data_IF_399479326232
#
_entry.id   IF_399479326232
#
_cell.length_a   1.000
_cell.length_b   1.000
_cell.length_c   1.000
_cell.angle_alpha   90.00
_cell.angle_beta   90.00
_cell.angle_gamma   90.00
#
_symmetry.space_group_name_H-M   'P 1'
#
loop_
_entity.id
_entity.type
_entity.pdbx_description
1 polymer ?
#
# COMPACT_ATOMS: atom_id res chain seq x y z
N UNK A 1 10.88 -2.61 13.63
CA UNK A 1 11.60 -3.46 13.03
C UNK A 1 13.02 -2.87 13.07
N UNK A 2 13.84 -4.22 13.43
CA UNK A 2 15.44 -3.45 13.02
C UNK A 2 15.91 -3.29 11.76
N UNK A 3 16.68 -2.78 11.74
CA UNK A 3 16.98 -2.81 10.28
C UNK A 3 17.71 -3.63 9.56
N UNK A 4 18.48 -4.62 9.96
CA UNK A 4 18.82 -5.93 9.66
C UNK A 4 17.62 -6.92 9.33
N UNK A 5 16.48 -6.85 9.93
CA UNK A 5 14.98 -7.63 9.04
C UNK A 5 14.97 -7.18 8.19
N UNK A 6 14.74 -5.71 8.25
CA UNK A 6 14.51 -5.23 6.62
C UNK A 6 14.88 -5.61 5.66
N UNK A 7 16.13 -5.33 5.75
CA UNK A 7 17.37 -5.83 4.80
C UNK A 7 17.77 -7.01 4.14
N UNK A 8 17.08 -8.25 4.82
CA UNK A 8 16.63 -9.59 5.01
C UNK A 8 15.47 -9.52 4.08
N UNK A 9 14.30 -9.05 4.53
CA UNK A 9 13.09 -9.20 3.32
C UNK A 9 13.45 -8.58 1.98
N UNK A 10 14.07 -7.72 2.01
CA UNK A 10 14.93 -7.42 0.47
C UNK A 10 15.14 -7.96 -0.13
N UNK A 11 16.29 -8.70 0.79
CA UNK A 11 17.15 -9.16 -0.20
C UNK A 11 16.30 -10.50 -0.44
N UNK A 12 15.66 -11.19 0.23
CA UNK A 12 14.50 -12.67 -0.28
C UNK A 12 13.64 -12.46 -1.72
N UNK A 13 12.86 -10.64 -1.61
CA UNK A 13 12.08 -10.42 -1.86
C UNK A 13 13.13 -10.33 -3.87
N UNK A 14 14.19 -9.73 -3.73
CA UNK A 14 14.74 -9.69 -4.83
C UNK A 14 14.88 -10.92 -5.57
N UNK A 15 14.79 -12.02 -5.45
CA UNK A 15 14.81 -13.27 -5.66
C UNK A 15 13.97 -13.81 -6.58
N UNK A 16 12.53 -12.95 -6.53
CA UNK A 16 11.54 -13.12 -7.43
C UNK A 16 11.61 -12.23 -8.35
N UNK A 17 11.41 -12.58 -9.64
CA UNK A 17 10.72 -11.38 -10.78
C UNK A 17 9.95 -10.35 -10.94
N UNK A 18 9.01 -10.37 -10.34
CA UNK A 18 8.14 -9.54 -9.76
C UNK A 18 7.56 -9.61 -8.27
N UNK A 19 7.26 -8.58 -7.79
CA UNK A 19 7.68 -8.39 -6.14
C UNK A 19 6.47 -7.51 -5.96
N UNK A 20 5.40 -7.51 -5.81
CA UNK A 20 4.46 -7.05 -4.82
C UNK A 20 4.09 -6.66 -3.25
N UNK A 21 4.49 -5.70 -3.17
CA UNK A 21 4.63 -5.27 -1.50
C UNK A 21 2.98 -4.59 -0.70
N UNK A 22 2.35 -5.29 -0.31
CA UNK A 22 1.15 -4.07 -0.07
C UNK A 22 1.09 -3.26 1.05
N UNK A 23 0.40 -2.48 1.45
CA UNK A 23 1.08 -1.50 2.16
C UNK A 23 2.65 -1.19 2.36
N UNK A 24 3.26 -1.24 1.42
CA UNK A 24 4.75 -0.89 1.60
C UNK A 24 5.15 0.45 0.86
N UNK A 25 5.85 1.62 0.75
CA UNK A 25 6.67 1.97 1.88
C UNK A 25 5.22 2.53 3.38
N UNK A 26 5.66 2.39 4.39
CA UNK A 26 4.45 2.97 5.60
C UNK A 26 5.49 4.22 5.99
N UNK A 27 6.74 4.71 6.09
CA UNK A 27 7.07 5.88 6.81
C UNK A 27 8.34 6.11 5.70
N UNK A 28 8.82 7.29 5.51
CA UNK A 28 9.52 8.05 4.87
C UNK A 28 11.06 7.39 5.07
N UNK A 29 11.26 7.10 6.03
CA UNK A 29 12.91 6.09 5.90
C UNK A 29 12.82 4.56 5.90
N UNK A 30 11.67 3.66 5.41
CA UNK A 30 11.39 2.86 4.36
C UNK A 30 11.92 3.04 2.84
N UNK A 31 11.75 4.26 2.27
CA UNK A 31 12.31 4.47 1.15
C UNK A 31 13.61 3.82 0.88
N UNK A 32 14.79 4.32 1.59
CA UNK A 32 16.16 3.76 1.97
C UNK A 32 16.05 2.44 1.13
N UNK A 33 15.19 1.16 1.51
CA UNK A 33 15.16 0.00 0.99
C UNK A 33 14.57 0.01 -0.01
N UNK A 34 13.95 0.40 -0.65
CA UNK A 34 13.28 0.57 -2.00
C UNK A 34 14.18 0.38 -3.21
N UNK A 35 14.56 -0.73 -3.56
CA UNK A 35 16.07 -0.74 -4.90
C UNK A 35 15.35 0.36 -6.09
N UNK A 36 16.21 0.78 -6.92
CA UNK A 36 16.31 1.94 -8.11
C UNK A 36 15.51 1.47 -9.18
N UNK A 37 14.68 2.10 -9.73
CA UNK A 37 14.01 1.42 -10.66
C UNK A 37 12.69 0.33 -10.49
N UNK A 38 12.12 0.64 -9.17
CA UNK A 38 10.77 0.02 -8.46
C UNK A 38 10.04 1.30 -8.50
N UNK A 39 8.52 0.69 -8.55
CA UNK A 39 7.58 1.88 -8.43
C UNK A 39 6.79 1.32 -7.14
N UNK A 40 6.48 2.97 -6.94
CA UNK A 40 5.16 3.41 -6.23
C UNK A 40 4.02 3.84 -6.29
N UNK A 41 2.85 2.87 -6.21
CA UNK A 41 1.56 3.31 -6.51
C UNK A 41 0.85 3.37 -5.46
N UNK A 42 0.24 4.93 -5.61
CA UNK A 42 -0.72 5.04 -4.25
C UNK A 42 -2.45 4.46 -4.93
N UNK A 43 -2.60 3.77 -4.24
CA UNK A 43 -4.22 3.75 -4.11
C UNK A 43 -4.96 4.45 -3.68
N UNK A 44 -5.63 5.54 -4.28
CA UNK A 44 -6.51 6.77 -3.84
C UNK A 44 -7.52 6.19 -3.75
N UNK A 45 -8.69 6.86 -2.67
CA UNK A 45 -9.56 6.27 -2.88
C UNK A 45 -10.83 7.59 -1.96
N UNK A 46 -11.93 8.21 -2.33
CA UNK A 46 -12.43 9.41 -1.32
C UNK A 46 -12.59 8.97 -0.15
N UNK A 47 -12.72 10.02 0.82
CA UNK A 47 -12.54 9.42 2.36
C UNK A 47 -14.23 8.97 2.92
N UNK A 48 -15.39 9.31 1.74
CA UNK A 48 -16.67 8.93 2.42
C UNK A 48 -16.22 7.59 1.94
N UNK A 49 -16.19 6.91 0.59
CA UNK A 49 -16.07 5.89 0.04
C UNK A 49 -15.10 4.99 0.84
N UNK A 50 -14.29 5.87 0.82
CA UNK A 50 -13.26 4.68 1.93
C UNK A 50 -13.88 4.36 3.52
N UNK A 51 -14.68 4.89 4.07
CA UNK A 51 -15.44 4.74 5.34
C UNK A 51 -16.41 4.01 4.63
N UNK A 52 -17.31 4.39 4.28
CA UNK A 52 -18.58 3.20 3.70
C UNK A 52 -17.99 1.63 3.43
N UNK A 53 -16.98 1.87 2.70
CA UNK A 53 -16.27 0.31 2.04
C UNK A 53 -15.61 -0.63 3.84
N UNK A 54 -14.88 0.48 4.73
CA UNK A 54 -14.65 -0.33 5.95
C UNK A 54 -15.68 -0.42 6.37
N UNK A 55 -16.85 0.13 6.78
CA UNK A 55 -18.02 0.27 7.44
C UNK A 55 -18.89 -1.15 7.07
N UNK A 56 -18.96 -1.18 5.63
CA UNK A 56 -19.28 -2.61 5.00
C UNK A 56 -18.63 -4.23 5.35
N UNK A 57 -16.96 -3.80 5.56
CA UNK A 57 -16.22 -4.51 5.95
C UNK A 57 -16.33 -5.34 7.55
N UNK A 58 -16.90 -4.36 8.03
CA UNK A 58 -16.82 -4.57 9.45
C UNK A 58 -18.53 -5.22 9.84
N UNK A 59 -19.19 -5.00 8.81
CA UNK A 59 -20.67 -5.27 8.97
C UNK A 59 -20.42 -7.20 8.32
N UNK A 60 -19.49 -7.12 7.42
CA UNK A 60 -19.62 -8.32 6.71
C UNK A 60 -18.81 -9.78 7.52
N UNK A 61 -19.97 -10.36 8.79
CA UNK A 61 -19.11 -11.40 9.28
C UNK A 61 -18.88 -12.65 8.90
N UNK A 62 -18.83 -12.48 8.05
CA UNK A 62 -18.42 -14.08 7.27
C UNK A 62 -16.85 -13.75 6.80
N UNK A 63 -16.03 -12.46 7.22
CA UNK A 63 -14.89 -12.19 6.67
C UNK A 63 -13.88 -12.14 8.27
N UNK A 64 -13.21 -13.87 7.94
CA UNK A 64 -12.35 -13.88 9.29
C UNK A 64 -12.33 -12.67 10.34
N UNK A 65 -12.18 -12.88 11.93
CA UNK A 65 -12.22 -11.70 13.26
C UNK A 65 -10.61 -11.67 13.20
N UNK A 66 -9.46 -12.37 12.14
CA UNK A 66 -8.27 -11.91 12.89
C UNK A 66 -7.61 -10.52 12.26
N UNK A 67 -8.06 -9.62 12.25
CA UNK A 67 -7.95 -7.80 11.86
C UNK A 67 -8.88 -7.74 12.82
N UNK A 68 -9.20 -7.30 14.03
CA UNK A 68 -9.50 -6.06 15.03
C UNK A 68 -9.50 -5.11 14.65
N UNK A 69 -9.78 -4.43 13.46
CA UNK A 69 -10.21 -3.11 12.88
C UNK A 69 -11.04 -2.46 13.34
N UNK A 70 -11.43 -1.57 14.05
CA UNK A 70 -12.07 -0.96 15.00
C UNK A 70 -12.46 0.32 14.11
N UNK A 71 -13.69 0.13 13.76
CA UNK A 71 -14.52 1.48 12.44
C UNK A 71 -14.16 2.83 13.46
N UNK A 72 -13.93 3.28 12.81
CA UNK A 72 -13.34 4.63 12.90
C UNK A 72 -12.58 5.50 13.58
N UNK A 73 -11.38 4.38 14.16
CA UNK A 73 -10.15 4.24 14.30
C UNK A 73 -9.57 5.34 13.36
N UNK A 74 -8.50 6.45 13.50
CA UNK A 74 -7.35 6.75 12.76
C UNK A 74 -6.27 5.92 12.74
N UNK A 75 -6.11 5.48 11.48
CA UNK A 75 -4.81 4.40 11.39
C UNK A 75 -3.46 5.64 11.08
N UNK A 76 -2.60 5.10 11.79
CA UNK A 76 -1.89 6.34 12.37
C UNK A 76 -0.48 6.27 10.32
N UNK A 77 -0.45 5.04 9.93
CA UNK A 77 -0.17 5.05 8.33
C UNK A 77 -0.77 6.07 7.72
N UNK A 78 -1.94 6.30 7.81
CA UNK A 78 -2.76 6.71 7.17
C UNK A 78 -2.40 8.64 6.76
N UNK A 79 -1.63 9.01 8.20
CA UNK A 79 -1.38 10.46 8.25
C UNK A 79 0.51 10.39 7.49
N UNK A 80 1.09 9.49 7.05
CA UNK A 80 2.23 9.54 6.66
C UNK A 80 2.34 9.60 5.26
N UNK A 81 1.01 8.92 4.86
CA UNK A 81 1.13 8.67 3.05
C UNK A 81 1.74 9.97 2.32
N UNK A 82 0.85 11.19 2.52
CA UNK A 82 1.18 12.33 1.82
C UNK A 82 2.93 12.54 2.13
N UNK A 83 3.69 12.28 3.43
CA UNK A 83 4.61 12.38 3.74
C UNK A 83 5.63 11.36 2.56
N UNK A 84 5.36 10.04 2.77
CA UNK A 84 5.81 9.27 1.65
C UNK A 84 6.06 9.27 0.50
N UNK A 85 4.77 9.84 0.13
CA UNK A 85 4.66 10.48 -1.53
C UNK A 85 5.57 11.23 -1.79
N UNK A 86 5.43 12.52 -1.36
CA UNK A 86 6.44 13.48 -0.91
C UNK A 86 7.91 13.68 -1.01
N UNK A 87 8.58 12.34 -0.07
CA UNK A 87 9.59 12.32 -0.42
C UNK A 87 10.17 11.14 -1.41
N UNK A 88 9.70 10.31 -1.98
CA UNK A 88 9.82 9.46 -2.89
C UNK A 88 9.99 10.53 -4.20
N UNK A 89 9.47 11.70 -4.22
CA UNK A 89 10.05 13.01 -5.59
C UNK A 89 11.11 13.13 -5.57
N UNK A 90 12.15 12.74 -4.99
CA UNK A 90 13.51 12.81 -5.34
C UNK A 90 14.34 11.53 -5.68
N UNK A 91 12.87 10.44 -5.82
CA UNK A 91 13.96 9.28 -6.00
C UNK A 91 14.26 8.74 -7.27
N UNK A 92 15.08 7.52 -7.83
CA UNK A 92 15.09 7.12 -8.74
C UNK A 92 13.81 5.74 -8.99
N UNK A 93 12.61 6.67 -8.49
CA UNK A 93 11.57 5.79 -8.63
C UNK A 93 10.53 5.99 -9.65
N UNK A 94 9.51 5.34 -9.84
CA UNK A 94 8.60 5.58 -10.44
C UNK A 94 7.01 6.03 -9.77
N UNK A 95 6.30 6.94 -9.71
CA UNK A 95 5.76 7.05 -9.03
C UNK A 95 4.16 7.58 -9.92
N UNK A 96 3.43 6.38 -9.34
CA UNK A 96 2.05 6.74 -9.97
C UNK A 96 0.62 6.62 -8.90
N UNK A 97 -0.71 7.49 -9.11
CA UNK A 97 -1.86 7.10 -8.69
C UNK A 97 -2.90 6.75 -9.10
N UNK A 98 -3.41 5.45 -8.44
CA UNK A 98 -4.32 4.65 -9.02
C UNK A 98 -5.72 5.17 -8.13
N UNK A 99 -6.26 5.78 -8.89
CA UNK A 99 -8.39 6.08 -8.78
C UNK A 99 -8.72 5.03 -8.04
N UNK A 100 -9.32 4.80 -7.27
CA UNK A 100 -9.79 3.40 -6.77
C UNK A 100 -11.62 3.75 -6.30
N UNK A 101 -11.68 4.71 -6.73
CA UNK A 101 -13.20 5.91 -6.49
C UNK A 101 -14.06 5.72 -7.55
N UNK A 102 -13.92 4.23 -8.27
CA UNK A 102 -15.18 3.59 -9.08
C UNK A 102 -15.94 1.91 -7.80
N UNK A 103 -16.80 1.36 -8.45
CA UNK A 103 -17.03 -0.07 -8.27
C UNK A 103 -15.90 -0.93 -7.81
N UNK A 104 -15.81 -1.47 -6.77
CA UNK A 104 -14.64 -1.96 -5.95
C UNK A 104 -14.26 -3.13 -6.91
N UNK A 105 -13.31 -2.78 -7.51
CA UNK A 105 -12.57 -4.05 -8.43
C UNK A 105 -12.09 -5.40 -7.50
N UNK A 106 -12.05 -6.61 -8.36
CA UNK A 106 -11.27 -7.21 -7.10
C UNK A 106 -9.62 -7.28 -7.01
N UNK A 107 -9.32 -7.61 -5.94
CA UNK A 107 -7.96 -7.27 -5.32
C UNK A 107 -7.26 -7.79 -6.75
N UNK A 108 -7.37 -8.49 -7.41
CA UNK A 108 -6.89 -9.24 -8.60
C UNK A 108 -6.61 -8.13 -9.71
N UNK A 109 -7.84 -7.48 -10.09
CA UNK A 109 -8.34 -6.41 -10.65
C UNK A 109 -6.93 -5.46 -10.08
N UNK A 110 -6.93 -4.72 -9.40
CA UNK A 110 -5.97 -3.73 -8.78
C UNK A 110 -5.14 -4.07 -9.08
N UNK A 111 -4.09 -5.25 -8.79
CA UNK A 111 -3.06 -5.84 -8.98
C UNK A 111 -2.88 -6.56 -10.80
N UNK A 112 -3.41 -6.59 -11.31
CA UNK A 112 -3.67 -7.03 -12.87
C UNK A 112 -2.97 -5.40 -13.48
N UNK A 113 -4.04 -4.51 -12.92
CA UNK A 113 -3.79 -2.56 -13.36
C UNK A 113 -2.43 -2.21 -12.94
N UNK A 114 -2.19 -3.04 -11.83
CA UNK A 114 -0.80 -2.04 -11.57
C UNK A 114 0.58 -2.84 -12.04
N UNK A 115 0.23 -3.99 -12.28
CA UNK A 115 1.62 -4.50 -13.28
C UNK A 115 1.53 -4.39 -14.76
N UNK A 116 0.52 -3.51 -15.11
CA UNK A 116 0.66 -3.03 -16.24
C UNK A 116 0.93 -1.55 -16.25
N UNK A 117 1.21 -0.87 -15.42
CA UNK A 117 1.54 0.48 -15.41
C UNK A 117 3.17 0.42 -14.28
N UNK A 118 3.65 -1.08 -14.05
CA UNK A 118 5.12 -1.12 -14.22
C UNK A 118 6.05 -1.72 -15.04
#
# INVERSE_FOLDING_TARGET
>A
MSMELGQMLVNDLAKHERVVCDGFPAAPEHLRWIPPGSSIVLVFCDEAMREERLNQRALDTRLDTSRAWTPGMPSERDGWVGNVFSAARGLPLTLSVFDNSGPMPSGLEILSRLVQIS
#
